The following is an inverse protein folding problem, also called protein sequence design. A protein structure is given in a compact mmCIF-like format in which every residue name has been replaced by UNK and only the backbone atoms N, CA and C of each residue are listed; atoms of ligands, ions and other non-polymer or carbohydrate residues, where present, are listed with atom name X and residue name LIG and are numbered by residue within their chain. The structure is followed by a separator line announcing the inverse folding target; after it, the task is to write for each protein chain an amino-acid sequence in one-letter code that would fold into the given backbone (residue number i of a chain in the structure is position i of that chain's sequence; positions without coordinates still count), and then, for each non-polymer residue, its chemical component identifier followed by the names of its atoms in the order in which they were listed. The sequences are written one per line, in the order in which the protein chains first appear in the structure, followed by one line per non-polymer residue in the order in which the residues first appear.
data_IF_303617847660
#
_entry.id   IF_303617847660
#
_cell.length_a   1.000
_cell.length_b   1.000
_cell.length_c   1.000
_cell.angle_alpha   90.00
_cell.angle_beta   90.00
_cell.angle_gamma   90.00
#
_symmetry.space_group_name_H-M   'P 1'
#
loop_
_entity.id
_entity.type
_entity.pdbx_description
1 polymer ?
#
# COMPACT_ATOMS: atom_id res chain seq x y z
N UNK A 1 17.79 63.84 -12.88
CA UNK A 1 16.39 63.46 -13.66
C UNK A 1 16.51 62.21 -14.49
N UNK A 2 16.10 61.18 -13.46
CA UNK A 2 16.11 59.13 -14.43
C UNK A 2 15.04 59.76 -15.41
N UNK A 3 15.14 58.92 -16.19
CA UNK A 3 14.32 58.97 -17.71
C UNK A 3 13.20 58.05 -17.16
N UNK A 4 12.14 58.95 -17.79
CA UNK A 4 10.27 58.32 -17.50
C UNK A 4 10.49 56.61 -18.04
N UNK A 5 11.51 56.50 -18.89
CA UNK A 5 11.50 55.07 -19.63
C UNK A 5 12.20 53.96 -18.66
N UNK A 6 12.79 54.13 -17.71
CA UNK A 6 13.17 53.02 -17.01
C UNK A 6 12.62 52.80 -15.50
N UNK A 7 11.12 53.51 -15.44
CA UNK A 7 9.96 53.39 -14.51
C UNK A 7 9.53 52.07 -15.30
N UNK A 8 9.08 52.13 -16.19
CA UNK A 8 7.51 51.72 -17.32
C UNK A 8 8.63 50.14 -17.22
N UNK A 9 9.54 50.01 -17.51
CA UNK A 9 10.77 48.12 -17.64
C UNK A 9 10.48 47.79 -16.32
N UNK A 10 10.63 48.36 -15.55
CA UNK A 10 10.44 47.75 -13.98
C UNK A 10 9.30 47.39 -13.40
N UNK A 11 8.23 48.16 -13.49
CA UNK A 11 6.71 47.81 -13.54
C UNK A 11 5.93 46.37 -14.15
N UNK A 12 6.61 46.55 -15.76
CA UNK A 12 6.21 45.29 -16.25
C UNK A 12 7.03 44.08 -15.76
N UNK A 13 8.26 43.90 -15.28
CA UNK A 13 8.92 43.15 -15.28
C UNK A 13 8.50 42.37 -13.75
N UNK A 14 8.28 43.39 -12.88
CA UNK A 14 7.45 43.01 -11.65
C UNK A 14 6.26 42.43 -11.73
N UNK A 15 5.32 42.69 -12.72
CA UNK A 15 4.07 42.36 -12.60
C UNK A 15 4.09 40.95 -13.70
N UNK A 16 5.18 40.50 -14.69
CA UNK A 16 5.25 39.70 -15.09
C UNK A 16 5.94 38.67 -13.94
N UNK A 17 6.50 39.10 -13.33
CA UNK A 17 7.31 38.26 -12.25
C UNK A 17 5.80 38.09 -11.05
N UNK A 18 4.89 38.75 -11.00
CA UNK A 18 4.20 38.71 -10.16
C UNK A 18 2.55 37.67 -10.30
N UNK A 19 2.49 37.84 -12.02
CA UNK A 19 1.72 36.68 -12.33
C UNK A 19 2.19 35.49 -13.25
N UNK A 20 4.03 35.39 -12.87
CA UNK A 20 4.36 34.05 -12.95
C UNK A 20 4.10 33.15 -11.61
N UNK A 21 3.87 33.85 -10.25
CA UNK A 21 3.41 33.67 -9.04
C UNK A 21 2.38 32.40 -8.52
N UNK A 22 1.27 33.14 -9.40
CA UNK A 22 0.56 31.86 -8.90
C UNK A 22 0.33 30.64 -9.88
N UNK A 23 1.15 30.03 -8.86
CA UNK A 23 1.58 28.77 -9.00
C UNK A 23 -0.03 27.94 -9.72
N UNK A 24 0.14 27.81 -11.14
CA UNK A 24 -1.20 27.15 -11.34
C UNK A 24 -1.32 25.61 -10.20
N UNK A 25 -2.36 25.67 -9.34
CA UNK A 25 -2.47 24.50 -8.33
C UNK A 25 -3.40 23.61 -9.73
N UNK A 26 -2.17 22.30 -10.07
CA UNK A 26 -2.66 21.66 -10.40
C UNK A 26 -3.65 21.00 -10.02
N UNK A 27 -4.71 20.30 -10.37
CA UNK A 27 -5.62 20.09 -9.55
C UNK A 27 -5.99 18.44 -9.34
N UNK A 28 -4.62 17.93 -10.32
CA UNK A 28 -4.71 16.64 -10.05
C UNK A 28 -3.76 16.41 -8.92
N UNK A 29 -2.79 17.53 -8.54
CA UNK A 29 -2.53 17.17 -7.28
C UNK A 29 -3.28 17.13 -5.70
N UNK A 30 -4.55 16.99 -5.89
CA UNK A 30 -5.56 16.79 -4.95
C UNK A 30 -6.58 15.33 -4.89
N UNK A 31 -5.96 14.85 -6.08
CA UNK A 31 -6.55 13.37 -6.24
C UNK A 31 -6.30 12.08 -5.02
N UNK A 32 -4.63 12.06 -4.58
CA UNK A 32 -4.07 11.40 -3.99
C UNK A 32 -4.86 11.62 -2.21
N UNK A 33 -4.81 13.20 -1.91
CA UNK A 33 -5.50 13.16 -0.87
C UNK A 33 -6.94 12.90 -0.48
N UNK A 34 -7.90 13.66 -1.86
CA UNK A 34 -9.50 12.95 -1.55
C UNK A 34 -9.52 11.51 -1.21
N UNK A 35 -8.74 10.68 -2.34
CA UNK A 35 -8.92 9.22 -2.48
C UNK A 35 -8.99 8.93 -1.13
N UNK A 36 -7.49 9.50 0.01
CA UNK A 36 -7.62 9.38 0.88
C UNK A 36 -8.22 9.34 1.81
N UNK A 37 -8.77 10.59 2.39
CA UNK A 37 -9.86 11.01 2.76
C UNK A 37 -10.54 10.30 2.46
N UNK A 38 -11.34 9.68 1.84
CA UNK A 38 -12.53 9.26 0.96
C UNK A 38 -12.49 8.11 1.85
N UNK A 39 -10.98 6.99 1.85
CA UNK A 39 -10.88 5.50 2.43
C UNK A 39 -11.78 5.11 2.99
N UNK A 40 -12.13 5.38 4.41
CA UNK A 40 -13.02 4.81 5.63
C UNK A 40 -14.16 4.76 5.31
N UNK A 41 -14.32 5.99 4.40
CA UNK A 41 -16.13 6.38 4.19
C UNK A 41 -16.51 5.27 2.91
N UNK A 42 -15.42 4.79 1.69
CA UNK A 42 -15.92 4.42 1.27
C UNK A 42 -16.51 2.52 1.81
N UNK A 43 -15.61 1.99 2.52
CA UNK A 43 -15.71 1.17 3.32
C UNK A 43 -16.81 0.74 4.86
N UNK A 44 -17.21 2.43 4.79
CA UNK A 44 -18.51 1.90 5.41
C UNK A 44 -19.95 2.08 4.81
N UNK A 45 -19.69 2.99 3.58
CA UNK A 45 -21.27 3.10 2.26
C UNK A 45 -20.65 1.26 1.96
N UNK A 46 -19.93 0.38 1.86
CA UNK A 46 -19.64 -0.66 1.23
C UNK A 46 -20.78 -1.38 2.75
N UNK A 47 -20.23 -1.22 3.81
CA UNK A 47 -20.34 -2.23 4.71
C UNK A 47 -22.28 -1.83 4.88
N UNK A 48 -22.27 -0.48 4.75
CA UNK A 48 -24.16 -0.71 4.98
C UNK A 48 -24.74 -0.81 3.93
N UNK A 49 -24.42 -1.06 2.48
CA UNK A 49 -24.87 -1.56 1.46
C UNK A 49 -24.71 -3.15 1.60
N UNK A 50 -23.93 -3.73 2.22
CA UNK A 50 -23.58 -4.77 1.77
C UNK A 50 -24.50 -5.23 3.65
N UNK A 51 -24.96 -5.16 4.26
CA UNK A 51 -25.30 -5.23 5.42
C UNK A 51 -26.87 -4.94 6.47
N UNK A 52 -27.61 -4.01 5.02
CA UNK A 52 -28.75 -4.13 4.90
C UNK A 52 -30.32 -4.85 4.94
N UNK A 53 -29.46 -6.07 4.85
CA UNK A 53 -30.07 -6.81 4.49
C UNK A 53 -29.86 -8.45 5.43
N UNK A 54 -31.33 -8.32 6.07
CA UNK A 54 -31.73 -10.08 6.98
C UNK A 54 -31.50 -11.18 5.84
N UNK A 55 -31.70 -10.82 4.66
CA UNK A 55 -32.03 -12.10 3.69
C UNK A 55 -30.68 -11.76 2.43
N UNK A 56 -30.80 -12.63 1.53
CA UNK A 56 -29.81 -12.50 0.64
C UNK A 56 -30.04 -11.35 -0.38
N UNK A 57 -28.38 -10.73 -0.20
CA UNK A 57 -28.17 -9.41 -1.24
C UNK A 57 -29.17 -9.25 -2.51
N UNK A 58 -29.57 -8.27 -3.18
CA UNK A 58 -30.59 -8.55 -4.42
C UNK A 58 -28.97 -7.92 -5.51
N UNK A 59 -29.41 -7.97 -6.80
CA UNK A 59 -28.73 -8.11 -7.96
C UNK A 59 -28.01 -6.54 -7.68
N UNK A 60 -29.15 -5.34 -7.48
CA UNK A 60 -28.81 -4.47 -7.20
C UNK A 60 -27.89 -3.57 -6.27
N UNK A 61 -27.97 -4.45 -5.10
CA UNK A 61 -26.93 -4.06 -4.09
C UNK A 61 -25.60 -4.95 -4.34
N UNK A 62 -25.68 -5.25 -4.76
CA UNK A 62 -24.26 -6.20 -5.29
C UNK A 62 -23.78 -6.04 -6.30
N UNK A 63 -24.04 -5.30 -7.30
CA UNK A 63 -23.70 -4.32 -8.24
C UNK A 63 -23.44 -3.04 -7.83
N UNK A 64 -23.89 -2.09 -6.56
CA UNK A 64 -23.53 -1.31 -5.88
C UNK A 64 -22.54 -1.46 -5.26
N UNK A 65 -22.22 -2.59 -3.99
CA UNK A 65 -21.70 -3.00 -3.40
C UNK A 65 -20.23 -3.44 -3.72
N UNK A 66 -20.37 -3.68 -4.74
CA UNK A 66 -18.84 -4.12 -6.33
C UNK A 66 -18.37 -3.11 -6.42
N UNK A 67 -19.44 -2.23 -6.74
CA UNK A 67 -18.69 -0.59 -7.95
C UNK A 67 -17.81 0.05 -6.37
N UNK A 68 -18.42 0.15 -5.57
CA UNK A 68 -17.82 0.70 -4.10
C UNK A 68 -16.47 0.15 -3.44
N UNK A 69 -16.63 -1.25 -3.63
CA UNK A 69 -15.05 -1.98 -3.57
C UNK A 69 -14.43 -1.87 -4.52
N UNK A 70 -14.54 -1.94 -5.74
CA UNK A 70 -13.65 -1.17 -6.83
C UNK A 70 -12.96 -0.26 -6.53
N UNK A 71 -13.84 0.84 -6.39
CA UNK A 71 -13.99 2.41 -5.98
C UNK A 71 -12.43 2.68 -4.80
N UNK A 72 -12.86 1.71 -3.91
CA UNK A 72 -11.85 1.58 -2.64
C UNK A 72 -10.43 0.56 -3.05
N UNK A 73 -10.76 -0.02 -3.60
CA UNK A 73 -8.83 -0.54 -4.17
C UNK A 73 -8.31 0.34 -5.46
N UNK A 74 -9.36 1.22 -5.86
CA UNK A 74 -8.60 2.20 -6.78
C UNK A 74 -7.91 2.98 -6.46
N UNK A 75 -8.36 3.44 -5.06
CA UNK A 75 -7.85 4.38 -3.95
C UNK A 75 -5.90 4.39 -3.99
N UNK A 76 -5.48 3.58 -3.87
CA UNK A 76 -4.01 3.39 -4.19
C UNK A 76 -3.75 4.03 -5.47
N UNK A 77 -3.93 3.40 -6.93
CA UNK A 77 -3.86 3.74 -7.60
C UNK A 77 -3.50 4.94 -8.48
N UNK A 78 -4.69 5.67 -8.06
CA UNK A 78 -4.89 7.42 -7.95
C UNK A 78 -3.54 7.81 -7.43
N UNK A 79 -2.65 7.12 -6.44
CA UNK A 79 -1.19 7.78 -5.55
C UNK A 79 0.01 7.85 -6.73
N UNK A 80 -0.28 6.70 -6.84
CA UNK A 80 0.61 5.68 -8.23
C UNK A 80 0.46 6.94 -9.58
N UNK A 81 -0.54 6.94 -10.07
CA UNK A 81 -0.23 7.96 -11.30
C UNK A 81 -0.47 9.04 -10.78
N UNK A 82 -0.38 9.72 -10.00
CA UNK A 82 -0.27 10.95 -9.76
C UNK A 82 1.26 11.00 -9.44
N UNK A 83 1.86 9.99 -8.76
CA UNK A 83 3.09 10.10 -8.26
C UNK A 83 4.57 10.33 -9.85
N UNK A 84 3.64 9.53 -10.98
CA UNK A 84 3.97 9.58 -12.49
C UNK A 84 4.08 11.00 -13.04
N UNK A 85 3.59 12.05 -12.19
CA UNK A 85 3.21 13.68 -13.11
C UNK A 85 4.76 14.20 -12.76
N UNK A 86 5.00 14.67 -13.95
CA UNK A 86 6.40 15.62 -14.01
C UNK A 86 6.19 16.75 -13.18
N UNK A 87 5.31 17.72 -12.94
CA UNK A 87 4.89 19.42 -12.48
C UNK A 87 3.99 18.98 -11.38
N UNK A 88 4.58 18.19 -10.36
CA UNK A 88 4.18 18.19 -8.78
C UNK A 88 5.58 18.77 -8.13
N UNK A 89 5.65 19.48 -6.87
CA UNK A 89 6.42 19.40 -5.68
C UNK A 89 6.55 18.28 -5.18
N UNK A 90 7.78 18.09 -4.87
CA UNK A 90 7.79 16.89 -4.07
C UNK A 90 7.00 16.48 -3.32
N UNK A 91 6.92 17.11 -2.05
CA UNK A 91 5.90 17.01 -0.62
C UNK A 91 4.71 16.25 -1.51
N UNK A 92 4.26 17.09 -2.72
CA UNK A 92 2.87 16.39 -2.97
C UNK A 92 3.03 15.15 -3.76
N UNK A 93 4.21 14.71 -4.35
CA UNK A 93 4.85 13.21 -4.70
C UNK A 93 4.84 12.48 -3.73
N UNK A 94 5.26 12.79 -2.37
CA UNK A 94 5.70 11.81 -1.32
C UNK A 94 4.07 11.68 -0.85
N UNK A 95 3.27 12.83 -0.64
CA UNK A 95 1.64 12.81 -0.48
C UNK A 95 1.27 11.21 -1.70
N UNK A 96 1.06 11.60 -2.67
CA UNK A 96 0.74 10.75 -4.00
C UNK A 96 1.25 9.43 -3.27
N UNK A 97 2.66 9.29 -2.98
CA UNK A 97 3.41 7.69 -2.43
C UNK A 97 2.16 7.16 -1.28
N UNK A 98 2.44 8.55 -0.42
CA UNK A 98 1.88 7.92 0.83
C UNK A 98 -0.15 7.42 0.81
N UNK A 99 -0.87 8.22 0.09
CA UNK A 99 -1.88 7.48 -0.48
C UNK A 99 -2.01 6.34 -1.14
N UNK A 100 -1.55 5.70 -1.34
CA UNK A 100 -0.98 4.18 -2.14
C UNK A 100 -1.51 3.10 -0.66
N UNK A 101 -0.74 4.26 0.25
CA UNK A 101 -0.76 3.07 1.67
C UNK A 101 -2.24 2.90 2.64
N UNK A 102 -2.79 3.59 1.89
CA UNK A 102 -3.91 4.16 2.90
C UNK A 102 -4.77 2.78 3.51
N UNK A 103 -5.28 1.64 2.67
CA UNK A 103 -5.41 0.60 2.98
C UNK A 103 -5.32 -0.47 3.93
N UNK A 104 -3.98 -0.29 4.11
CA UNK A 104 -2.85 -1.14 5.17
C UNK A 104 -2.65 -0.12 6.08
N UNK A 105 -2.42 1.16 6.03
CA UNK A 105 -2.44 2.01 7.01
C UNK A 105 -3.63 2.62 7.72
N UNK A 106 -5.08 2.36 7.58
CA UNK A 106 -6.10 2.13 7.66
C UNK A 106 -6.16 1.15 9.05
N UNK A 107 -6.12 0.01 8.40
CA UNK A 107 -5.95 -1.17 9.39
C UNK A 107 -5.09 -1.00 10.46
N UNK A 108 -3.90 -0.80 10.64
CA UNK A 108 -2.58 -0.18 11.51
C UNK A 108 -3.33 0.55 12.32
N UNK A 109 -3.65 1.63 12.05
CA UNK A 109 -4.54 2.53 12.78
C UNK A 109 -5.54 2.05 13.81
N UNK A 110 -6.73 1.52 13.15
CA UNK A 110 -7.71 0.98 13.39
C UNK A 110 -6.89 -0.26 14.98
N UNK A 111 -6.13 -0.94 14.49
CA UNK A 111 -5.33 -1.90 15.49
C UNK A 111 -4.81 -1.43 16.26
N UNK A 112 -3.83 -0.12 16.59
CA UNK A 112 -3.21 0.69 17.35
C UNK A 112 -4.23 1.61 18.30
N UNK A 113 -5.43 1.90 17.78
CA UNK A 113 -7.02 2.30 18.63
C UNK A 113 -7.25 1.17 19.52
N UNK A 114 -7.32 -0.15 18.93
CA UNK A 114 -8.05 -1.21 19.46
C UNK A 114 -7.11 -1.52 21.21
N UNK A 115 -5.46 -1.48 20.78
CA UNK A 115 -4.30 -1.67 21.92
C UNK A 115 -4.49 -0.65 22.72
N UNK A 116 -4.54 0.63 22.77
CA UNK A 116 -4.60 1.51 23.46
C UNK A 116 -5.81 2.24 24.32
N UNK A 117 -7.42 1.23 23.75
CA UNK A 117 -8.05 1.48 24.09
C UNK A 117 -9.15 3.09 23.73
N UNK A 118 -9.06 3.38 22.48
CA UNK A 118 -9.17 4.52 21.86
C UNK A 118 -10.85 4.58 21.92
N UNK A 119 -11.93 5.56 22.00
CA UNK A 119 -12.98 5.60 22.23
C UNK A 119 -13.70 6.28 20.93
N UNK A 120 -12.27 7.19 20.18
CA UNK A 120 -12.65 7.80 19.35
C UNK A 120 -12.75 7.16 18.05
N UNK A 121 -13.71 7.88 16.97
CA UNK A 121 -13.89 6.70 15.64
C UNK A 121 -13.22 6.93 15.15
N UNK A 122 -12.51 5.93 14.20
CA UNK A 122 -11.10 5.28 13.50
C UNK A 122 -11.20 6.53 12.12
N UNK A 123 -12.17 7.31 11.77
CA UNK A 123 -12.30 8.00 10.47
C UNK A 123 -12.22 9.49 11.03
N UNK A 124 -12.51 9.83 12.37
CA UNK A 124 -11.81 10.95 12.67
C UNK A 124 -10.39 11.18 12.75
N UNK A 125 -9.85 10.45 13.65
CA UNK A 125 -8.60 10.37 13.45
C UNK A 125 -7.78 10.24 12.06
N UNK A 126 -8.20 9.63 11.38
CA UNK A 126 -7.44 9.38 9.86
C UNK A 126 -8.24 10.67 9.13
N UNK A 127 -9.07 11.65 9.56
CA UNK A 127 -9.26 12.93 8.44
C UNK A 127 -8.42 13.47 9.34
N UNK A 128 -7.90 14.04 10.64
CA UNK A 128 -7.00 14.55 11.04
C UNK A 128 -5.54 14.80 10.62
N UNK A 129 -4.91 13.12 10.53
CA UNK A 129 -3.91 12.94 9.93
C UNK A 129 -3.53 13.19 8.50
N UNK A 130 -4.90 13.33 7.39
CA UNK A 130 -4.74 13.51 6.71
C UNK A 130 -4.62 15.14 5.95
N UNK A 131 -5.52 15.52 7.04
CA UNK A 131 -5.13 16.94 6.82
C UNK A 131 -3.84 17.86 7.26
N UNK A 132 -3.11 16.95 8.26
CA UNK A 132 -1.91 17.71 8.52
C UNK A 132 -1.16 17.08 7.45
N UNK A 133 -1.34 15.65 6.79
CA UNK A 133 -0.42 15.39 5.64
C UNK A 133 -0.32 16.24 4.23
N UNK A 134 -1.56 17.14 3.98
CA UNK A 134 -2.01 17.93 3.01
C UNK A 134 -1.39 19.29 3.67
N UNK A 135 -1.50 19.74 4.58
CA UNK A 135 -0.64 20.57 5.01
C UNK A 135 1.15 21.00 5.27
N UNK A 136 1.25 19.96 5.56
CA UNK A 136 2.73 19.70 5.15
C UNK A 136 2.98 19.39 3.58
N UNK A 137 2.20 19.16 2.79
CA UNK A 137 2.49 18.44 1.34
C UNK A 137 2.38 19.99 0.11
N UNK A 138 1.05 20.94 0.62
CA UNK A 138 1.14 21.75 0.27
C UNK A 138 1.99 23.14 0.62
N UNK A 139 2.36 22.96 1.54
CA UNK A 139 3.81 24.35 1.85
C UNK A 139 5.16 23.89 1.42
N UNK A 140 5.34 23.24 0.89
CA UNK A 140 6.54 23.26 0.06
C UNK A 140 6.29 23.45 -1.39
N UNK A 141 7.10 24.02 -2.05
CA UNK A 141 6.90 24.75 -3.85
C UNK A 141 8.34 24.18 -4.12
N UNK A 142 8.66 23.37 -3.30
CA UNK A 142 10.10 22.50 -4.22
C UNK A 142 9.54 21.56 -5.45
N UNK A 143 9.81 21.95 -6.54
CA UNK A 143 9.79 21.42 -7.75
C UNK A 143 10.96 20.01 -8.26
N UNK A 144 12.21 19.99 -7.46
CA UNK A 144 13.50 19.02 -7.49
C UNK A 144 14.16 20.08 -7.36
N UNK A 145 14.71 20.35 -6.06
CA UNK A 145 16.27 20.91 -6.08
C UNK A 145 17.29 19.61 -6.88
N UNK A 146 17.71 20.32 -7.79
CA UNK A 146 18.68 19.52 -8.94
C UNK A 146 20.21 19.61 -8.11
N UNK A 147 20.72 19.80 -7.11
CA UNK A 147 22.06 19.55 -6.90
C UNK A 147 22.02 18.21 -5.69
N UNK A 148 21.34 17.48 -5.66
CA UNK A 148 22.18 16.75 -4.60
C UNK A 148 22.70 15.55 -5.41
N UNK A 149 24.07 15.44 -4.91
CA UNK A 149 25.07 14.25 -5.57
C UNK A 149 24.16 12.86 -5.49
N UNK A 150 24.58 12.23 -6.43
CA UNK A 150 24.18 10.85 -6.50
C UNK A 150 24.32 9.78 -5.13
N UNK A 151 23.40 9.26 -4.43
CA UNK A 151 23.37 8.79 -3.33
C UNK A 151 24.08 6.91 -3.95
N UNK A 152 25.13 6.98 -3.33
CA UNK A 152 25.24 5.37 -3.35
C UNK A 152 25.05 4.49 -3.18
N UNK A 153 23.32 3.84 -3.28
CA UNK A 153 22.63 2.92 -2.91
C UNK A 153 22.88 1.94 -3.19
N UNK A 154 23.48 1.27 -4.12
CA UNK A 154 23.54 -0.01 -4.72
C UNK A 154 23.83 -1.02 -3.54
N UNK A 155 24.92 -0.92 -2.20
CA UNK A 155 25.04 -1.84 -1.38
C UNK A 155 23.73 -1.92 -0.83
N UNK A 156 23.23 -1.04 -0.53
CA UNK A 156 21.57 -0.86 0.01
C UNK A 156 20.47 -1.95 -0.66
N UNK A 157 20.49 -1.29 -2.12
CA UNK A 157 19.82 -2.12 -2.91
C UNK A 157 20.06 -3.89 -3.16
N UNK A 158 21.47 -4.70 -2.74
CA UNK A 158 22.13 -5.74 -3.30
C UNK A 158 21.58 -6.17 -1.55
N UNK A 159 21.57 -5.64 -0.59
CA UNK A 159 21.68 -6.24 0.82
C UNK A 159 20.02 -6.44 0.98
N UNK A 160 19.14 -5.76 0.49
CA UNK A 160 17.67 -5.93 0.50
C UNK A 160 17.35 -6.89 -0.50
N UNK A 161 17.85 -6.77 -1.85
CA UNK A 161 17.34 -8.25 -2.22
C UNK A 161 18.20 -9.47 -2.04
N UNK A 162 19.24 -10.15 -1.17
CA UNK A 162 19.54 -10.82 -0.90
C UNK A 162 18.48 -11.32 0.24
N UNK A 163 18.69 -10.30 1.53
CA UNK A 163 17.35 -10.41 2.25
C UNK A 163 15.88 -10.97 2.08
N UNK A 164 15.24 -10.15 0.44
CA UNK A 164 14.31 -10.56 0.21
C UNK A 164 14.03 -12.15 -0.41
N UNK A 165 15.33 -12.61 -0.36
CA UNK A 165 15.36 -14.20 -1.10
C UNK A 165 15.22 -15.23 0.06
N UNK A 166 15.67 -14.64 1.05
CA UNK A 166 14.99 -15.52 2.29
C UNK A 166 13.86 -15.46 2.45
N UNK A 167 13.01 -13.97 3.05
CA UNK A 167 12.24 -13.87 3.46
C UNK A 167 10.83 -14.55 2.10
N UNK A 168 10.96 -14.71 0.71
CA UNK A 168 10.17 -14.98 -0.37
C UNK A 168 10.06 -16.53 0.02
N UNK A 169 10.93 -17.39 0.86
CA UNK A 169 10.51 -18.69 0.68
C UNK A 169 9.57 -18.27 1.74
N UNK A 170 9.68 -17.73 2.61
CA UNK A 170 8.53 -18.23 3.68
C UNK A 170 6.93 -17.07 3.61
N UNK A 171 7.22 -16.30 2.40
CA UNK A 171 6.00 -15.63 2.18
C UNK A 171 5.64 -16.57 1.06
N UNK A 172 6.00 -17.41 -0.17
CA UNK A 172 5.56 -18.51 -0.84
C UNK A 172 4.95 -19.76 0.21
N UNK A 173 5.30 -20.02 1.10
CA UNK A 173 4.61 -20.96 2.20
C UNK A 173 3.26 -20.40 2.23
N UNK A 174 3.92 -19.19 3.19
CA UNK A 174 2.62 -18.34 3.73
C UNK A 174 1.35 -17.75 2.56
N UNK A 175 1.68 -17.71 1.19
CA UNK A 175 0.56 -17.47 0.51
C UNK A 175 -0.13 -18.98 -0.50
N UNK A 176 1.08 -19.66 -0.32
CA UNK A 176 0.47 -20.96 -0.58
C UNK A 176 -0.25 -21.89 0.27
N UNK A 177 0.02 -21.70 1.51
CA UNK A 177 -1.25 -22.27 2.81
C UNK A 177 -2.64 -21.48 2.46
N UNK A 178 -2.31 -20.51 2.48
CA UNK A 178 -3.52 -19.54 2.10
C UNK A 178 -4.70 -20.07 0.92
N UNK A 179 -3.66 -20.04 -0.37
CA UNK A 179 -4.69 -20.62 -1.14
C UNK A 179 -5.05 -22.22 -0.72
N UNK A 180 -4.50 -23.16 0.05
CA UNK A 180 -5.29 -23.91 0.39
C UNK A 180 -6.81 -24.11 1.09
N UNK A 181 -6.97 -22.58 1.39
CA UNK A 181 -7.93 -22.41 2.18
C UNK A 181 -9.16 -22.46 1.56
N UNK A 182 -8.79 -22.51 -0.11
CA UNK A 182 -9.83 -22.69 -1.38
C UNK A 182 -10.83 -24.01 -0.87
N UNK A 183 -9.77 -25.35 -0.73
CA UNK A 183 -10.19 -26.66 -0.51
C UNK A 183 -11.44 -26.84 0.81
N UNK A 184 -10.63 -25.75 1.80
CA UNK A 184 -11.81 -25.87 3.06
C UNK A 184 -10.84 -25.53 4.33
N UNK A 185 -11.35 -24.74 5.24
CA UNK A 185 -10.33 -24.80 6.69
C UNK A 185 -9.51 -25.65 7.45
N UNK A 186 -10.51 -27.26 7.38
CA UNK A 186 -9.46 -28.06 7.93
C UNK A 186 -7.96 -28.37 6.94
N UNK A 187 -8.23 -28.43 5.52
CA UNK A 187 -7.02 -28.84 5.14
C UNK A 187 -5.54 -27.42 5.18
N UNK A 188 -6.36 -25.64 5.31
CA UNK A 188 -5.29 -24.87 5.63
C UNK A 188 -4.84 -25.09 7.11
N UNK A 189 -5.86 -26.09 8.17
CA UNK A 189 -5.34 -25.86 9.39
C UNK A 189 -3.88 -27.28 9.42
N UNK A 190 -4.00 -27.99 8.68
CA UNK A 190 -2.87 -29.46 8.30
C UNK A 190 -1.49 -28.55 7.90
N UNK A 191 -1.68 -28.01 6.63
CA UNK A 191 -0.46 -27.27 6.33
C UNK A 191 0.05 -25.89 6.91
N UNK A 192 -0.21 -25.14 7.99
CA UNK A 192 -0.13 -24.38 8.93
C UNK A 192 0.80 -24.88 10.08
N UNK A 193 0.12 -26.06 10.38
CA UNK A 193 0.81 -26.70 11.32
C UNK A 193 2.17 -27.33 10.78
N UNK A 194 2.13 -27.92 9.72
CA UNK A 194 3.70 -28.83 9.58
C UNK A 194 4.13 -27.30 9.38
N UNK A 195 4.08 -25.79 9.11
CA UNK A 195 5.06 -24.90 8.76
C UNK A 195 4.86 -24.10 10.23
N UNK A 196 4.14 -24.24 11.34
CA UNK A 196 4.45 -23.52 12.35
C UNK A 196 5.10 -24.60 12.84
N UNK A 197 5.91 -25.86 12.72
CA UNK A 197 6.75 -26.62 13.51
C UNK A 197 8.29 -25.71 13.16
N UNK A 198 8.33 -25.51 12.14
CA UNK A 198 9.27 -24.46 11.26
C UNK A 198 9.46 -22.95 11.50
N UNK A 199 8.30 -22.47 11.32
CA UNK A 199 8.34 -21.03 11.45
C UNK A 199 8.06 -20.02 12.96
N UNK A 200 7.56 -21.02 13.71
CA UNK A 200 7.49 -20.68 14.82
C UNK A 200 8.63 -21.45 15.94
N UNK A 201 9.38 -21.83 15.57
CA UNK A 201 10.46 -22.19 16.17
C UNK A 201 11.41 -20.98 16.83
N UNK A 202 11.46 -21.51 18.19
CA UNK A 202 12.48 -20.18 19.06
C UNK A 202 13.67 -20.05 18.38
N UNK A 203 14.31 -20.05 17.98
CA UNK A 203 15.40 -19.45 16.63
C UNK A 203 15.17 -18.93 15.47
N UNK A 204 14.10 -19.88 14.69
CA UNK A 204 13.63 -18.94 13.28
C UNK A 204 12.52 -17.74 13.53
N UNK A 205 11.48 -18.12 14.37
CA UNK A 205 10.62 -17.26 14.72
C UNK A 205 10.91 -15.86 14.61
N UNK A 206 12.07 -15.56 15.62
CA UNK A 206 13.20 -14.34 15.76
C UNK A 206 13.91 -13.68 14.20
N UNK A 207 14.62 -14.73 13.54
CA UNK A 207 15.44 -14.74 12.68
C UNK A 207 14.24 -14.01 11.49
N UNK A 208 13.41 -14.44 11.42
CA UNK A 208 12.31 -14.34 9.97
C UNK A 208 11.76 -12.87 10.67
N UNK A 209 11.55 -12.52 11.76
CA UNK A 209 10.99 -11.44 12.55
C UNK A 209 12.42 -9.85 11.91
N UNK A 210 13.26 -10.37 12.08
CA UNK A 210 14.74 -9.42 12.06
C UNK A 210 14.37 -9.44 10.31
N UNK A 211 14.36 -10.04 9.94
CA UNK A 211 14.92 -10.34 7.97
C UNK A 211 13.38 -9.44 7.77
N UNK A 212 12.11 -9.86 8.25
CA UNK A 212 11.06 -8.58 7.86
C UNK A 212 10.82 -7.04 8.07
N UNK A 213 11.76 -6.92 9.72
CA UNK A 213 12.12 -5.71 9.77
C UNK A 213 13.52 -5.47 8.81
N UNK A 214 14.09 -5.50 8.83
CA UNK A 214 15.20 -5.31 7.41
C UNK A 214 14.45 -4.99 6.45
N UNK A 215 13.81 -5.75 5.51
CA UNK A 215 12.66 -5.93 4.29
C UNK A 215 12.44 -4.30 4.75
N UNK A 216 11.95 -4.15 6.09
CA UNK A 216 10.96 -2.82 5.73
C UNK A 216 11.47 -1.68 6.36
N UNK A 217 12.80 -2.02 7.18
CA UNK A 217 13.62 -0.32 7.43
C UNK A 217 14.47 -0.05 6.29
N UNK A 218 14.98 -1.21 5.23
CA UNK A 218 16.12 -1.14 4.17
C UNK A 218 14.73 -0.61 2.90
N UNK A 219 14.16 -0.77 2.77
CA UNK A 219 12.76 -0.44 2.12
C UNK A 219 12.36 1.00 2.27
N UNK A 220 12.30 1.34 3.78
CA UNK A 220 12.13 2.94 3.62
C UNK A 220 12.93 3.54 3.38
N UNK A 221 13.65 3.37 3.48
CA UNK A 221 15.02 3.82 3.61
C UNK A 221 15.13 4.08 1.75
N UNK A 222 15.38 3.18 1.04
CA UNK A 222 15.66 3.49 -0.30
C UNK A 222 14.03 4.26 -1.16
N UNK A 223 13.24 3.65 -0.69
CA UNK A 223 11.94 4.66 -1.15
C UNK A 223 11.78 6.08 -0.61
N UNK A 224 12.10 6.57 0.74
CA UNK A 224 12.59 8.05 0.73
C UNK A 224 13.92 8.72 0.07
N UNK A 225 14.38 8.11 -0.05
CA UNK A 225 15.05 8.24 -0.94
C UNK A 225 15.17 8.96 -2.92
N UNK A 226 14.02 8.09 -3.02
CA UNK A 226 13.57 7.67 -4.42
C UNK A 226 12.19 9.00 -4.36
N UNK A 227 11.07 8.76 -3.84
CA UNK A 227 9.94 9.08 -3.79
C UNK A 227 10.08 10.67 -3.85
N UNK A 228 10.81 11.18 -3.87
CA UNK A 228 10.91 13.10 -3.89
C UNK A 228 11.32 13.46 -5.29
N UNK A 229 11.62 12.41 -6.02
CA UNK A 229 12.13 12.73 -7.67
C UNK A 229 11.41 12.14 -8.65
N UNK A 230 10.86 12.60 -9.67
CA UNK A 230 10.60 11.99 -10.80
C UNK A 230 11.08 10.50 -11.49
N UNK A 231 10.40 9.57 -11.90
CA UNK A 231 10.90 8.13 -12.15
C UNK A 231 10.08 7.70 -13.24
N UNK A 232 10.61 7.06 -14.12
CA UNK A 232 10.07 5.98 -14.86
C UNK A 232 8.75 5.27 -14.13
N UNK A 233 7.56 4.91 -15.04
CA UNK A 233 6.66 4.16 -14.33
C UNK A 233 6.88 2.60 -13.42
N UNK A 234 7.89 2.11 -14.01
CA UNK A 234 8.55 0.90 -13.10
C UNK A 234 8.98 1.20 -12.18
N UNK A 235 10.01 2.44 -11.81
CA UNK A 235 10.23 2.50 -10.93
C UNK A 235 9.36 3.27 -9.83
N UNK A 236 8.80 3.94 -10.22
CA UNK A 236 7.35 4.84 -9.19
C UNK A 236 6.35 3.68 -8.52
N UNK A 237 6.20 2.44 -9.56
CA UNK A 237 5.52 1.32 -9.12
C UNK A 237 6.24 0.48 -7.87
N UNK A 238 7.73 -0.21 -8.11
CA UNK A 238 8.44 -0.59 -7.02
C UNK A 238 8.64 0.47 -5.82
N UNK A 239 8.63 1.75 -5.83
CA UNK A 239 8.44 2.55 -4.48
C UNK A 239 7.38 2.58 -4.22
N UNK A 240 6.52 2.37 -4.91
CA UNK A 240 4.76 2.58 -4.30
C UNK A 240 4.68 0.93 -3.68
N UNK A 241 4.75 0.21 -4.22
CA UNK A 241 4.68 -1.36 -3.59
C UNK A 241 5.75 -1.59 -2.63
N UNK A 242 6.61 -0.77 -2.79
CA UNK A 242 7.43 -1.24 -1.30
C UNK A 242 7.34 -0.36 -0.22
N UNK A 243 6.39 0.97 -0.51
CA UNK A 243 6.26 1.16 0.42
C UNK A 243 4.72 0.79 1.42
N UNK A 244 3.88 0.47 0.64
CA UNK A 244 2.45 -0.60 1.27
C UNK A 244 3.14 -1.51 1.64
N UNK A 245 4.10 -2.62 0.97
CA UNK A 245 4.17 -3.59 2.05
C UNK A 245 5.13 -3.31 3.33
N UNK A 246 6.21 -2.20 3.19
CA UNK A 246 6.48 -1.53 4.71
C UNK A 246 5.71 -1.56 5.71
N UNK A 247 4.23 -0.82 5.10
CA UNK A 247 3.26 -0.48 5.93
C UNK A 247 2.66 -1.75 6.48
N UNK A 248 2.31 -2.48 5.21
CA UNK A 248 1.54 -4.05 5.23
C UNK A 248 2.17 -4.96 6.55
N UNK A 249 3.48 -5.14 6.09
CA UNK A 249 4.16 -6.05 7.28
C UNK A 249 4.16 -5.60 8.30
N UNK A 250 4.35 -4.31 8.80
CA UNK A 250 4.45 -3.93 10.24
C UNK A 250 3.37 -4.22 11.02
N UNK A 251 1.72 -3.54 9.80
CA UNK A 251 0.39 -3.88 10.97
C UNK A 251 0.05 -5.40 11.01
N UNK A 252 0.38 -6.40 10.04
CA UNK A 252 -0.08 -7.16 9.60
C UNK A 252 1.10 -8.46 10.71
N UNK A 253 2.14 -8.17 10.77
CA UNK A 253 3.04 -8.76 11.55
C UNK A 253 2.50 -8.18 13.56
N UNK A 254 2.03 -6.73 13.68
CA UNK A 254 1.55 -5.90 15.03
C UNK A 254 0.46 -6.96 15.16
N UNK A 255 -0.71 -7.27 14.18
CA UNK A 255 -1.68 -7.93 14.26
C UNK A 255 -1.82 -9.16 14.53
N UNK A 256 -0.88 -10.25 14.47
CA UNK A 256 -0.26 -11.40 14.54
C UNK A 256 0.58 -11.76 15.79
N UNK A 257 1.14 -11.02 16.14
CA UNK A 257 2.10 -11.04 17.32
C UNK A 257 1.64 -10.43 18.73
N UNK A 258 1.26 -9.11 18.52
CA UNK A 258 0.98 -8.34 19.35
C UNK A 258 -0.33 -8.32 19.95
N UNK A 259 -1.71 -7.89 18.71
CA UNK A 259 -3.41 -7.93 19.02
C UNK A 259 -2.99 -9.36 19.47
N UNK A 260 -3.12 -10.83 18.49
CA UNK A 260 -4.04 -11.68 18.09
C UNK A 260 -3.18 -12.26 19.45
N UNK A 261 -1.80 -12.65 19.28
CA UNK A 261 -1.31 -13.64 20.34
C UNK A 261 -0.79 -13.30 21.77
N UNK A 262 -0.17 -11.68 21.63
CA UNK A 262 -0.21 -11.51 23.38
C UNK A 262 -1.71 -10.57 24.37
N UNK A 263 -2.35 -9.30 23.28
CA UNK A 263 -3.33 -8.66 23.81
C UNK A 263 -4.78 -9.54 23.70
N UNK A 264 -5.12 -9.99 23.12
CA UNK A 264 -6.12 -11.15 23.04
C UNK A 264 -5.99 -12.45 23.77
N UNK A 265 -4.86 -13.20 23.48
CA UNK A 265 -4.21 -14.39 23.81
C UNK A 265 -5.39 -15.75 23.23
N UNK A 266 -5.46 -15.40 21.62
CA UNK A 266 -6.15 -16.09 20.50
C UNK A 266 -4.97 -16.73 19.42
N UNK A 267 -5.06 -17.80 19.05
CA UNK A 267 -4.73 -18.57 18.13
C UNK A 267 -4.67 -17.85 16.67
N UNK A 268 -4.01 -17.22 16.12
CA UNK A 268 -3.94 -17.23 14.71
C UNK A 268 -4.08 -18.15 13.56
N UNK A 269 -4.82 -18.33 13.53
CA UNK A 269 -5.68 -19.76 12.70
C UNK A 269 -6.69 -19.16 11.46
N UNK A 270 -7.03 -19.82 10.76
CA UNK A 270 -8.27 -19.78 9.78
C UNK A 270 -9.37 -18.83 10.27
N UNK A 271 -9.99 -18.92 11.47
CA UNK A 271 -10.78 -17.92 12.23
C UNK A 271 -10.44 -16.76 12.28
N UNK A 272 -9.28 -16.70 12.90
CA UNK A 272 -8.74 -15.59 12.80
C UNK A 272 -8.32 -14.50 11.79
N UNK A 273 -7.77 -14.99 10.77
CA UNK A 273 -7.73 -14.24 9.19
C UNK A 273 -8.94 -14.67 8.22
N UNK A 274 -10.20 -14.58 8.98
CA UNK A 274 -11.21 -14.25 7.63
C UNK A 274 -12.51 -14.11 8.82
N UNK A 275 -11.74 -13.58 10.33
CA UNK A 275 -12.91 -12.73 10.85
C UNK A 275 -14.08 -13.08 11.56
N UNK A 276 -13.75 -14.55 11.71
CA UNK A 276 -14.70 -15.31 12.48
C UNK A 276 -15.68 -14.61 13.87
N UNK A 277 -17.11 -15.07 13.63
CA UNK A 277 -17.83 -15.00 13.01
C UNK A 277 -18.43 -14.62 11.55
N UNK A 278 -18.29 -13.22 11.65
CA UNK A 278 -18.82 -12.15 11.11
C UNK A 278 -18.34 -12.38 9.52
N UNK A 279 -17.27 -12.90 9.63
CA UNK A 279 -16.27 -12.53 8.01
C UNK A 279 -16.05 -11.89 7.98
N UNK A 280 -15.09 -11.88 6.48
CA UNK A 280 -14.54 -10.57 6.09
C UNK A 280 -15.23 -9.49 5.58
N UNK A 281 -16.56 -9.72 4.83
CA UNK A 281 -18.16 -8.56 4.50
C UNK A 281 -18.41 -8.51 5.19
N UNK A 282 -19.29 -8.73 6.30
CA UNK A 282 -20.24 -8.50 6.95
C UNK A 282 -20.11 -7.40 8.33
N UNK A 283 -18.86 -7.78 9.00
CA UNK A 283 -18.24 -6.59 9.80
C UNK A 283 -18.07 -5.75 9.76
N UNK A 284 -18.37 -4.34 9.87
CA UNK A 284 -18.34 -2.99 10.04
C UNK A 284 -16.30 -2.78 9.89
N UNK A 285 -15.69 -3.60 10.98
CA UNK A 285 -13.92 -3.24 11.23
C UNK A 285 -13.74 -4.54 10.33
N UNK A 286 -13.68 -5.27 9.88
CA UNK A 286 -13.35 -6.62 9.26
C UNK A 286 -13.17 -6.04 7.85
N UNK A 287 -14.23 -5.31 6.81
CA UNK A 287 -14.47 -5.01 5.95
C UNK A 287 -12.86 -4.52 5.17
N UNK A 288 -12.22 -3.88 6.31
CA UNK A 288 -10.87 -2.90 5.92
C UNK A 288 -9.93 -4.29 5.25
N UNK A 289 -9.93 -5.38 6.30
CA UNK A 289 -9.04 -6.27 5.78
C UNK A 289 -8.97 -6.84 4.23
N UNK A 290 -10.51 -6.75 4.00
CA UNK A 290 -10.52 -6.85 2.33
C UNK A 290 -9.10 -6.28 1.13
N UNK A 291 -9.51 -5.16 1.18
CA UNK A 291 -8.28 -4.40 0.67
C UNK A 291 -7.11 -4.51 0.97
N UNK A 292 -6.91 -4.77 2.53
CA UNK A 292 -5.71 -4.96 3.04
C UNK A 292 -4.72 -6.07 2.65
N UNK A 293 -5.51 -7.53 2.55
CA UNK A 293 -4.95 -8.65 1.93
C UNK A 293 -4.96 -8.66 0.41
N UNK A 294 -6.08 -8.14 0.11
CA UNK A 294 -5.83 -8.34 -1.40
C UNK A 294 -4.98 -7.58 -1.99
N UNK A 295 -4.80 -6.30 -1.78
CA UNK A 295 -3.74 -5.67 -2.16
C UNK A 295 -2.48 -5.88 -1.36
N UNK A 296 -2.01 -6.29 -0.15
CA UNK A 296 -1.01 -7.44 -0.02
C UNK A 296 -0.18 -8.25 -0.77
N UNK A 297 -1.07 -9.29 -1.10
CA UNK A 297 -0.61 -10.16 -1.86
C UNK A 297 -0.20 -9.68 -3.18
N UNK A 298 -1.34 -8.77 -4.10
CA UNK A 298 -0.94 -8.50 -5.08
C UNK A 298 0.58 -7.81 -4.95
N UNK A 299 1.04 -6.97 -4.28
CA UNK A 299 2.23 -6.08 -4.32
C UNK A 299 3.31 -6.48 -3.97
N UNK A 300 2.91 -7.59 -3.42
CA UNK A 300 3.98 -8.73 -2.70
C UNK A 300 4.58 -9.49 -3.80
N UNK A 301 3.41 -10.06 -4.67
CA UNK A 301 4.20 -10.53 -6.34
C UNK A 301 4.66 -10.14 -7.07
N UNK A 302 4.35 -8.45 -7.20
CA UNK A 302 3.91 -7.95 -7.89
C UNK A 302 5.36 -7.02 -7.63
N UNK A 303 5.78 -6.38 -6.58
CA UNK A 303 7.19 -6.18 -6.29
C UNK A 303 8.26 -6.96 -6.58
N UNK A 304 7.85 -8.12 -6.30
CA UNK A 304 9.07 -8.99 -6.63
C UNK A 304 9.45 -9.15 -8.44
N UNK A 305 8.31 -9.64 -9.04
CA UNK A 305 8.14 -9.28 -10.68
C UNK A 305 9.17 -8.20 -11.07
N UNK A 306 8.63 -6.68 -10.53
CA UNK A 306 9.33 -6.02 -10.68
C UNK A 306 10.60 -5.71 -10.20
N UNK A 307 11.34 -6.62 -9.04
CA UNK A 307 12.85 -6.47 -8.50
C UNK A 307 13.48 -7.04 -9.50
N UNK A 308 12.48 -8.33 -10.10
CA UNK A 308 13.29 -8.99 -11.27
C UNK A 308 13.34 -8.36 -12.59
N UNK A 309 12.04 -7.89 -12.95
CA UNK A 309 12.48 -7.02 -14.28
C UNK A 309 13.80 -6.00 -14.29
N UNK A 310 14.43 -5.32 -13.42
CA UNK A 310 14.97 -4.67 -12.83
C UNK A 310 16.51 -5.28 -12.88
N UNK A 311 16.44 -6.56 -12.54
CA UNK A 311 17.68 -7.82 -12.65
C UNK A 311 18.13 -8.00 -14.19
N UNK A 312 16.68 -8.27 -14.99
CA UNK A 312 16.80 -8.82 -15.77
C UNK A 312 17.44 -7.80 -16.94
N UNK A 313 17.03 -6.28 -17.03
CA UNK A 313 17.34 -5.11 -17.22
C UNK A 313 18.97 -5.07 -17.21
N UNK A 314 19.63 -5.23 -16.11
CA UNK A 314 20.97 -5.02 -15.60
C UNK A 314 21.95 -6.39 -16.03
N UNK A 315 20.87 -7.16 -16.74
CA UNK A 315 21.94 -8.41 -17.60
C UNK A 315 21.64 -8.46 -19.20
N UNK A 316 21.14 -7.26 -19.19
CA UNK A 316 20.97 -6.95 -20.98
C UNK A 316 20.19 -7.99 -21.88
N UNK A 317 18.92 -8.55 -21.05
CA UNK A 317 18.01 -9.10 -21.44
C UNK A 317 16.88 -7.68 -22.27
N UNK A 318 16.57 -8.56 -23.37
CA UNK A 318 15.49 -7.70 -24.69
C UNK A 318 14.44 -7.47 -24.18
N UNK A 319 14.12 -5.85 -23.80
CA UNK A 319 13.01 -5.34 -23.92
C UNK A 319 11.56 -6.06 -23.59
N UNK A 320 11.24 -6.74 -24.83
CA UNK A 320 9.72 -7.41 -25.16
C UNK A 320 9.88 -8.55 -24.32
N UNK A 321 11.16 -9.13 -24.12
CA UNK A 321 11.06 -10.28 -22.59
C UNK A 321 10.57 -10.11 -21.53
N UNK A 322 11.91 -8.97 -21.19
CA UNK A 322 11.30 -7.97 -19.95
C UNK A 322 9.69 -7.91 -19.75
N UNK A 323 8.96 -7.16 -20.57
CA UNK A 323 7.72 -6.75 -20.54
C UNK A 323 6.48 -7.99 -20.28
N UNK A 324 7.19 -8.92 -21.23
CA UNK A 324 6.80 -9.98 -20.96
C UNK A 324 6.35 -11.11 -19.72
N UNK A 325 7.42 -11.02 -19.03
CA UNK A 325 7.62 -11.34 -17.82
C UNK A 325 6.69 -10.96 -16.69
N UNK A 326 7.12 -9.45 -16.58
CA UNK A 326 6.65 -8.64 -16.02
C UNK A 326 4.92 -8.31 -16.02
N UNK A 327 4.58 -8.67 -16.98
CA UNK A 327 2.64 -8.66 -17.42
C UNK A 327 2.45 -10.09 -16.51
N UNK A 328 2.94 -10.86 -17.40
CA UNK A 328 2.33 -12.49 -16.88
C UNK A 328 2.71 -12.65 -14.97
N UNK A 329 3.67 -11.48 -14.49
CA UNK A 329 3.98 -11.66 -13.40
C UNK A 329 2.35 -10.78 -12.24
N UNK A 330 2.19 -9.71 -13.41
CA UNK A 330 1.48 -8.86 -12.82
C UNK A 330 -0.52 -9.88 -12.86
N UNK A 331 -0.25 -10.14 -13.87
CA UNK A 331 -1.83 -10.96 -13.63
C UNK A 331 -1.49 -12.24 -13.01
N UNK A 332 -0.77 -13.05 -12.84
CA UNK A 332 -0.25 -14.08 -11.92
C UNK A 332 -0.59 -13.61 -10.23
N UNK A 333 -0.23 -12.53 -9.96
CA UNK A 333 -0.49 -11.70 -8.85
C UNK A 333 -1.80 -11.56 -8.36
N UNK A 334 -2.15 -10.59 -9.50
CA UNK A 334 -4.29 -10.19 -9.43
C UNK A 334 -5.02 -12.00 -9.61
N UNK A 335 -4.64 -13.07 -9.98
CA UNK A 335 -5.22 -14.11 -10.16
C UNK A 335 -5.18 -14.42 -8.12
N UNK A 336 -3.63 -14.40 -7.88
CA UNK A 336 -3.55 -15.81 -6.16
C UNK A 336 -4.14 -14.68 -5.42
N UNK A 337 -3.95 -13.03 -5.73
CA UNK A 337 -4.63 -12.29 -4.51
C UNK A 337 -6.47 -12.30 -4.10
N UNK A 338 -6.59 -12.70 -5.97
CA UNK A 338 -8.28 -12.94 -5.99
C UNK A 338 -9.04 -14.59 -5.25
N UNK A 339 -8.07 -15.30 -5.82
CA UNK A 339 -8.46 -16.85 -5.34
C UNK A 339 -8.26 -17.01 -3.53
N UNK A 340 -7.14 -16.16 -3.02
CA UNK A 340 -7.27 -16.07 -1.44
C UNK A 340 -8.25 -15.50 -1.10
N UNK A 341 -8.57 -14.18 -1.57
CA UNK A 341 -9.73 -13.60 -0.85
C UNK A 341 -11.13 -14.72 -1.13
N UNK A 342 -10.82 -14.74 -2.01
CA UNK A 342 -12.69 -15.60 -2.85
C UNK A 342 -12.16 -17.07 -1.40
N UNK A 343 -11.47 -17.28 -1.26
CA UNK A 343 -11.39 -18.24 -0.21
C UNK A 343 -11.24 -18.14 0.70
N UNK A 344 -11.02 -16.86 1.57
CA UNK A 344 -11.42 -15.99 3.02
C UNK A 344 -12.91 -15.71 2.90
N UNK A 345 -13.28 -15.25 2.03
CA UNK A 345 -14.76 -14.87 1.96
C UNK A 345 -15.82 -16.56 1.58
N UNK A 346 -15.26 -17.42 1.34
CA UNK A 346 -16.21 -18.77 2.08
C UNK A 346 -16.35 -19.73 -0.04
N UNK A 347 -15.74 -19.28 -0.50
CA UNK A 347 -16.13 -20.15 -1.53
C UNK A 347 -14.59 -21.33 -1.85
N UNK A 348 -15.33 -22.39 -2.23
CA UNK A 348 -14.52 -23.62 -2.30
C UNK A 348 -14.60 -23.96 -3.51
N UNK A 349 -13.45 -25.33 -3.73
CA UNK A 349 -13.11 -25.90 -5.46
C UNK A 349 -13.48 -27.46 -5.33
#
# INVERSE_FOLDING_TARGET
MPSQKNISRLSTSASSEKNSRISRFNPVSFIPLLGAICYPFLLMLFHEVASTSAEKMNLLQILIASFILICTLLVPVTGIVVSCYANIPKNVRRLAYACVVSPTLYVLLGVVQALVGSSIPDPWIWCIIWLLVAIWAFRSTDYNSSLEMPINMARWRVAHGICALIVCVYVIFHLGNHLVGLIGPTQYEIVMNIGRVIYRAAFIEPLLVAAFLFQVGSGLYLAWKWSGKKHDFFRTFQIASGLYLSIFILGHMNSVFIYARTYLGIETDWNFATGYPSGLIYDPWNIRLVPHYFLGVFFVLAHLATGLMFLFKAHGVRQPVINYFWGVGLIGSLIVASAIILGMIGFRI
#
